data_IF_899012866011
#
_entry.id   IF_899012866011
#
_cell.length_a   1.000
_cell.length_b   1.000
_cell.length_c   1.000
_cell.angle_alpha   90.00
_cell.angle_beta   90.00
_cell.angle_gamma   90.00
#
_symmetry.space_group_name_H-M   'P 1'
#
loop_
_entity.id
_entity.type
_entity.pdbx_description
1 polymer ?
#
# COMPACT_ATOMS: atom_id res chain seq x y z
N UNK A 1 -25.17 -3.16 2.35
CA UNK A 1 -23.59 -3.01 2.30
C UNK A 1 -23.30 -1.77 2.06
N UNK A 2 -22.63 -0.78 2.71
CA UNK A 2 -22.06 0.44 2.53
C UNK A 2 -20.45 0.25 2.48
N UNK A 3 -20.39 0.31 0.77
CA UNK A 3 -18.61 0.42 0.61
C UNK A 3 -18.35 1.56 0.78
N UNK A 4 -17.23 1.83 1.59
CA UNK A 4 -16.59 2.92 1.72
C UNK A 4 -16.03 3.45 0.54
N UNK A 5 -16.29 4.80 0.14
CA UNK A 5 -16.05 5.51 -1.30
C UNK A 5 -14.76 6.41 -1.08
N UNK A 6 -13.81 6.12 -1.37
CA UNK A 6 -12.47 6.48 -1.29
C UNK A 6 -12.26 7.50 -2.91
N UNK A 7 -12.12 9.12 -2.34
CA UNK A 7 -12.09 9.57 -3.24
C UNK A 7 -10.99 9.57 -3.54
N UNK A 8 -10.10 9.66 -4.56
CA UNK A 8 -8.33 9.88 -4.65
C UNK A 8 -8.96 11.05 -6.36
N UNK A 9 -7.71 11.69 -6.29
CA UNK A 9 -7.43 13.01 -7.21
C UNK A 9 -7.07 11.74 -8.37
N UNK A 10 -6.57 12.44 -9.28
CA UNK A 10 -6.23 11.65 -10.64
C UNK A 10 -4.50 11.26 -10.24
N UNK A 11 -3.89 12.66 -9.62
CA UNK A 11 -2.64 12.36 -9.09
C UNK A 11 -2.27 11.42 -8.13
N UNK A 12 -3.50 10.87 -7.05
CA UNK A 12 -3.13 10.22 -6.09
C UNK A 12 -3.73 8.26 -6.65
N UNK A 13 -4.02 8.54 -7.55
CA UNK A 13 -4.58 7.27 -8.15
C UNK A 13 -3.08 7.09 -9.33
N UNK A 14 -2.63 7.86 -9.88
CA UNK A 14 -0.99 7.37 -10.51
C UNK A 14 -0.33 7.03 -9.51
N UNK A 15 0.28 7.90 -7.91
CA UNK A 15 0.83 7.64 -7.34
C UNK A 15 0.85 6.07 -6.94
N UNK A 16 -0.19 5.85 -6.51
CA UNK A 16 -1.07 4.70 -5.99
C UNK A 16 -0.82 3.24 -6.60
N UNK A 17 -0.81 3.57 -8.31
CA UNK A 17 -1.03 1.90 -9.37
C UNK A 17 0.35 2.50 -9.45
N UNK A 18 1.83 3.41 -9.16
CA UNK A 18 3.05 3.33 -9.74
C UNK A 18 3.53 2.62 -8.68
N UNK A 19 3.21 2.79 -7.18
CA UNK A 19 4.00 2.03 -5.87
C UNK A 19 3.28 0.57 -5.91
N UNK A 20 2.08 0.40 -6.47
CA UNK A 20 1.60 -1.11 -6.49
C UNK A 20 2.12 -2.18 -7.20
N UNK A 21 2.06 -1.47 -8.72
CA UNK A 21 2.96 -1.76 -9.88
C UNK A 21 4.54 -2.55 -9.56
N UNK A 22 5.04 -1.26 -8.63
CA UNK A 22 6.97 -1.00 -8.60
C UNK A 22 6.52 -2.81 -7.63
N UNK A 23 5.99 -2.89 -6.29
CA UNK A 23 5.61 -3.34 -5.41
C UNK A 23 5.51 -5.12 -6.20
N UNK A 24 4.48 -5.27 -6.57
CA UNK A 24 4.14 -6.28 -7.36
C UNK A 24 5.22 -6.79 -8.08
N UNK A 25 5.95 -5.82 -8.82
CA UNK A 25 7.15 -6.09 -9.64
C UNK A 25 8.42 -6.79 -8.76
N UNK A 26 8.88 -5.74 -8.00
CA UNK A 26 9.66 -6.91 -6.94
C UNK A 26 9.18 -7.62 -6.43
N UNK A 27 7.92 -8.67 -5.92
CA UNK A 27 7.95 -9.61 -5.06
C UNK A 27 7.39 -10.86 -6.04
N UNK A 28 7.36 -10.43 -7.41
CA UNK A 28 6.66 -11.38 -8.49
C UNK A 28 5.14 -11.54 -8.63
N UNK A 29 4.79 -11.18 -7.58
CA UNK A 29 3.12 -11.16 -7.46
C UNK A 29 2.80 -10.71 -9.00
N UNK A 30 1.47 -11.14 -8.77
CA UNK A 30 0.23 -11.01 -10.22
C UNK A 30 -0.36 -9.52 -9.18
N UNK A 31 -0.68 -8.84 -10.21
CA UNK A 31 -1.26 -7.44 -9.90
C UNK A 31 -2.71 -7.56 -9.58
N UNK A 32 -3.32 -8.57 -10.18
CA UNK A 32 -5.10 -9.04 -9.72
C UNK A 32 -4.89 -10.37 -8.79
N UNK A 33 -3.83 -10.63 -8.11
CA UNK A 33 -3.52 -11.74 -6.92
C UNK A 33 -4.12 -11.14 -5.80
N UNK A 34 -5.33 -12.18 -4.95
CA UNK A 34 -5.22 -11.05 -3.57
C UNK A 34 -4.24 -10.89 -2.72
N UNK A 35 -2.98 -11.29 -2.78
CA UNK A 35 -2.11 -10.40 -1.92
C UNK A 35 -1.74 -9.02 -2.61
N UNK A 36 -2.11 -8.89 -4.08
CA UNK A 36 -2.28 -7.43 -4.99
C UNK A 36 -3.02 -6.56 -4.30
N UNK A 37 -4.01 -7.30 -4.25
CA UNK A 37 -5.28 -6.62 -3.22
C UNK A 37 -5.81 -6.26 -1.78
N UNK A 38 -4.99 -7.01 -1.32
CA UNK A 38 -4.42 -6.75 0.04
C UNK A 38 -3.70 -5.44 0.47
N UNK A 39 -2.69 -5.40 -1.02
CA UNK A 39 -1.35 -4.40 -0.64
C UNK A 39 -2.26 -2.95 -0.90
N UNK A 40 -2.65 -3.31 -2.04
CA UNK A 40 -4.04 -1.96 -2.67
C UNK A 40 -4.57 -1.33 -1.62
N UNK A 41 -5.84 -2.31 -0.26
CA UNK A 41 -6.17 -1.70 0.20
C UNK A 41 -5.54 -1.31 1.33
N UNK A 42 -4.35 -1.78 1.83
CA UNK A 42 -3.35 -1.26 2.87
C UNK A 42 -2.63 0.11 1.84
N UNK A 43 -2.69 0.53 1.02
CA UNK A 43 -2.14 1.32 0.24
C UNK A 43 -2.80 2.50 0.25
N UNK A 44 -4.34 1.94 0.27
CA UNK A 44 -5.24 2.95 0.00
C UNK A 44 -5.44 3.58 1.54
N UNK A 45 -5.46 2.83 2.46
CA UNK A 45 -5.51 3.22 3.91
C UNK A 45 -4.10 4.12 4.27
N UNK A 46 -3.31 4.18 3.73
CA UNK A 46 -1.75 5.13 4.22
C UNK A 46 -2.57 6.46 3.21
N UNK A 47 -2.87 6.02 2.31
CA UNK A 47 -2.98 7.43 1.06
C UNK A 47 -4.12 8.61 2.36
N UNK A 48 -5.28 7.82 2.82
CA UNK A 48 -6.00 8.58 4.27
C UNK A 48 -5.71 9.18 4.82
N UNK A 49 -4.34 8.39 5.35
CA UNK A 49 -3.76 8.49 6.66
C UNK A 49 -2.64 9.72 6.14
N UNK A 50 -2.85 10.00 4.77
CA UNK A 50 -1.58 11.39 4.28
C UNK A 50 -0.79 11.22 3.88
N UNK A 51 0.06 9.59 3.34
CA UNK A 51 0.59 9.36 2.56
C UNK A 51 0.56 9.57 0.70
N UNK A 52 0.37 10.54 0.78
CA UNK A 52 0.42 11.14 -1.02
C UNK A 52 1.11 11.26 -1.75
N UNK A 53 2.28 10.83 -1.44
CA UNK A 53 3.45 11.10 -2.47
C UNK A 53 4.15 9.60 -2.64
N UNK A 54 4.93 9.50 -3.99
CA UNK A 54 5.04 8.23 -4.38
C UNK A 54 5.92 7.70 -3.47
N UNK A 55 6.88 8.72 -2.80
CA UNK A 55 8.08 8.39 -2.11
C UNK A 55 7.61 7.59 -0.32
N UNK A 56 6.50 8.65 -0.27
CA UNK A 56 6.17 8.29 1.08
C UNK A 56 5.44 7.33 1.35
N UNK A 57 4.78 6.87 0.02
CA UNK A 57 3.71 5.88 0.36
C UNK A 57 3.96 4.34 0.19
N UNK A 58 5.38 4.62 -0.77
CA UNK A 58 6.17 3.19 -0.66
C UNK A 58 7.22 2.85 0.14
N UNK A 59 7.70 4.29 1.08
CA UNK A 59 8.19 3.96 2.92
C UNK A 59 7.27 3.37 3.35
N UNK A 60 6.15 3.90 3.34
CA UNK A 60 4.92 3.33 4.47
C UNK A 60 4.40 2.29 4.19
N UNK A 61 4.15 1.49 3.14
CA UNK A 61 3.76 0.68 2.46
C UNK A 61 4.64 -0.68 2.86
N UNK A 62 6.22 -0.75 2.65
CA UNK A 62 6.93 -1.46 3.02
C UNK A 62 7.19 -1.64 4.12
N UNK A 63 6.86 -0.86 5.60
CA UNK A 63 6.97 -0.18 6.42
C UNK A 63 5.52 -1.59 7.48
N UNK A 64 4.15 -1.13 6.58
CA UNK A 64 3.65 -1.98 6.59
C UNK A 64 3.00 -3.47 6.57
N UNK A 65 3.94 -3.59 5.30
CA UNK A 65 3.97 -5.54 4.95
C UNK A 65 4.95 -5.81 5.52
N UNK A 66 6.33 -5.39 6.13
CA UNK A 66 7.17 -6.11 6.72
C UNK A 66 6.81 -6.51 7.39
N UNK A 67 6.84 -7.97 8.05
CA UNK A 67 6.08 -8.87 9.30
C UNK A 67 6.93 -8.49 10.16
N UNK A 68 7.84 -7.93 10.70
CA UNK A 68 8.62 -7.74 12.11
C UNK A 68 9.48 -6.59 12.00
N UNK A 69 9.25 -5.28 12.68
CA UNK A 69 9.65 -4.52 13.36
C UNK A 69 9.15 -4.41 14.65
N UNK A 70 8.56 -5.34 15.21
CA UNK A 70 8.00 -5.13 16.73
C UNK A 70 8.38 -7.08 17.28
N UNK A 71 9.09 -7.59 16.61
CA UNK A 71 9.31 -8.84 17.45
C UNK A 71 10.57 -8.83 17.78
N UNK A 72 10.91 -7.69 18.66
CA UNK A 72 12.50 -7.91 19.47
C UNK A 72 11.86 -7.53 20.41
N UNK A 73 12.21 -8.23 21.72
CA UNK A 73 11.96 -8.10 22.96
C UNK A 73 11.04 -7.87 23.28
N UNK A 74 10.07 -8.59 24.66
CA UNK A 74 10.46 -9.56 25.00
C UNK A 74 11.82 -9.54 26.58
N UNK A 75 11.02 -8.98 27.29
CA UNK A 75 11.65 -8.75 28.52
C UNK A 75 11.14 -7.54 29.76
#
# INVERSE_FOLDING_TARGET
>A
MQFPTFTLDNGEVEVLASVIQAWCQTNQIDPESECARAVIATALDLIEAGFRTREGLSIALANALAPDALSISGE
#
